data_IF_427613046882
#
_entry.id   IF_427613046882
#
_cell.length_a   1.000
_cell.length_b   1.000
_cell.length_c   1.000
_cell.angle_alpha   90.00
_cell.angle_beta   90.00
_cell.angle_gamma   90.00
#
_symmetry.space_group_name_H-M   'P 1'
#
loop_
_entity.id
_entity.type
_entity.pdbx_description
1 polymer ?
#
# COMPACT_ATOMS: atom_id res chain seq x y z
N UNK A 1 37.33 1.73 33.79
CA UNK A 1 36.55 2.56 34.22
C UNK A 1 36.31 3.58 34.86
N UNK A 2 37.02 4.52 34.15
CA UNK A 2 37.47 6.02 34.55
C UNK A 2 37.26 7.71 33.85
N UNK A 3 36.07 8.01 33.65
CA UNK A 3 36.14 9.23 32.96
C UNK A 3 36.93 10.68 33.76
N UNK A 4 37.51 10.97 32.73
CA UNK A 4 38.24 12.04 33.52
C UNK A 4 38.26 13.36 32.59
N UNK A 5 37.17 14.34 33.23
CA UNK A 5 36.53 15.66 32.87
C UNK A 5 38.13 16.30 32.76
N UNK A 6 38.64 17.44 31.95
CA UNK A 6 39.60 18.18 31.63
C UNK A 6 38.48 18.90 31.71
N UNK A 7 38.50 20.21 32.91
CA UNK A 7 38.43 21.93 32.82
C UNK A 7 39.66 22.53 33.39
N UNK A 8 40.00 23.45 32.23
CA UNK A 8 41.91 23.93 32.55
C UNK A 8 41.51 25.16 32.14
N UNK A 9 41.52 26.15 32.42
CA UNK A 9 41.72 27.79 31.90
C UNK A 9 43.31 27.58 32.15
N UNK A 10 44.02 28.42 30.88
CA UNK A 10 45.25 29.47 31.15
C UNK A 10 46.69 28.90 30.56
N UNK A 11 46.99 29.80 29.63
CA UNK A 11 48.57 29.86 29.85
C UNK A 11 49.79 28.98 29.33
N UNK A 12 50.77 29.12 27.98
CA UNK A 12 51.38 28.68 27.36
C UNK A 12 52.04 27.56 27.98
N UNK A 13 52.80 26.87 27.73
CA UNK A 13 54.35 26.73 27.68
C UNK A 13 54.44 25.08 26.56
N UNK A 14 55.33 25.06 25.89
CA UNK A 14 55.91 24.18 24.86
C UNK A 14 56.84 22.62 25.90
N UNK A 15 56.31 21.28 25.81
CA UNK A 15 57.23 20.52 25.61
C UNK A 15 56.21 19.13 24.64
N UNK A 16 57.11 18.40 23.98
CA UNK A 16 56.93 17.72 22.98
C UNK A 16 56.65 16.06 23.95
N UNK A 17 55.42 15.49 23.58
CA UNK A 17 55.50 13.99 23.72
C UNK A 17 55.10 13.47 22.26
N UNK A 18 55.81 12.32 21.97
CA UNK A 18 55.70 11.32 20.82
C UNK A 18 55.10 10.56 21.51
N UNK A 19 53.89 10.18 20.71
CA UNK A 19 53.21 8.81 20.53
C UNK A 19 51.96 8.69 19.70
N UNK A 20 51.91 7.62 18.92
CA UNK A 20 51.24 7.37 17.53
C UNK A 20 49.86 7.77 18.02
N UNK A 21 48.89 8.88 17.23
CA UNK A 21 47.50 8.50 17.43
C UNK A 21 47.16 7.92 16.20
N UNK A 22 46.36 7.32 15.75
CA UNK A 22 45.89 6.49 14.66
C UNK A 22 44.81 7.83 14.02
N UNK A 23 45.06 8.15 12.47
CA UNK A 23 44.40 8.43 11.79
C UNK A 23 42.51 9.06 12.13
N UNK A 24 42.61 10.20 13.34
CA UNK A 24 41.66 10.83 12.91
C UNK A 24 42.12 11.87 11.97
N UNK A 25 41.46 11.63 10.33
CA UNK A 25 41.43 12.31 9.53
C UNK A 25 40.49 13.60 9.29
N UNK A 26 41.14 14.66 10.24
CA UNK A 26 40.81 15.83 10.81
C UNK A 26 41.55 16.62 9.91
N UNK A 27 40.16 17.39 8.75
CA UNK A 27 40.76 18.21 7.95
C UNK A 27 41.49 19.58 8.38
N UNK A 28 42.79 19.16 8.58
CA UNK A 28 43.40 20.34 9.17
C UNK A 28 44.00 21.07 8.50
N UNK A 29 42.87 22.26 8.22
CA UNK A 29 42.52 23.70 7.92
C UNK A 29 44.23 24.54 8.73
N UNK A 30 45.04 24.20 8.68
CA UNK A 30 46.27 24.87 8.98
C UNK A 30 46.35 26.38 8.50
N UNK A 31 45.91 27.69 9.16
CA UNK A 31 45.95 28.69 8.82
C UNK A 31 46.90 29.54 7.83
N UNK A 32 46.48 29.45 6.14
CA UNK A 32 47.13 30.21 5.72
C UNK A 32 47.09 29.89 4.37
N UNK A 33 46.29 28.81 3.92
CA UNK A 33 46.69 28.16 2.56
C UNK A 33 44.89 28.14 1.92
N UNK A 34 44.36 28.32 0.77
CA UNK A 34 43.36 28.70 0.38
C UNK A 34 42.18 26.98 0.59
N UNK A 35 41.39 27.14 1.24
CA UNK A 35 40.48 26.15 1.06
C UNK A 35 40.55 24.90 1.68
N UNK A 36 39.72 24.75 3.27
CA UNK A 36 39.87 23.20 3.71
C UNK A 36 38.55 22.77 2.82
N UNK A 37 38.24 21.61 2.33
CA UNK A 37 37.20 20.75 1.78
C UNK A 37 36.42 20.77 2.53
N UNK A 38 34.76 21.39 2.64
CA UNK A 38 33.97 21.09 3.41
C UNK A 38 32.80 19.65 2.14
N UNK A 39 32.54 18.93 3.23
CA UNK A 39 31.95 17.70 2.55
C UNK A 39 30.15 18.51 1.76
N UNK A 40 30.12 17.98 0.77
CA UNK A 40 28.61 18.11 0.07
C UNK A 40 27.56 18.46 1.52
N UNK A 41 26.64 18.90 1.36
CA UNK A 41 24.98 18.84 1.71
C UNK A 41 24.05 17.87 0.93
N UNK A 42 24.09 16.58 0.88
CA UNK A 42 22.75 16.02 -0.26
C UNK A 42 21.46 16.34 0.41
N UNK A 43 20.49 16.53 -1.09
CA UNK A 43 18.98 16.80 -0.74
C UNK A 43 18.41 15.84 -1.62
N UNK A 44 17.88 14.82 -1.23
CA UNK A 44 17.02 13.79 -2.18
C UNK A 44 15.67 14.22 -2.48
N UNK A 45 15.32 15.30 -2.32
CA UNK A 45 14.18 16.51 -2.60
C UNK A 45 13.04 15.84 -1.26
N UNK A 46 11.75 16.91 -1.80
CA UNK A 46 10.60 16.36 -0.87
C UNK A 46 9.73 14.89 -0.81
N UNK A 47 9.37 14.76 0.29
CA UNK A 47 8.83 13.53 -0.05
C UNK A 47 7.67 13.60 -0.56
N UNK A 48 6.85 12.54 -1.85
CA UNK A 48 5.77 12.42 -2.46
C UNK A 48 5.13 11.21 -2.37
N UNK A 49 3.65 11.69 -2.88
CA UNK A 49 2.38 10.63 -3.09
C UNK A 49 2.33 10.07 -4.40
N UNK A 50 1.95 8.56 -4.83
CA UNK A 50 1.67 8.63 -5.91
C UNK A 50 1.03 7.67 -5.85
N UNK A 51 0.45 6.74 -7.02
CA UNK A 51 -0.12 5.82 -7.31
C UNK A 51 0.72 4.94 -7.90
N UNK A 52 0.30 3.26 -7.32
CA UNK A 52 1.25 2.66 -7.83
C UNK A 52 1.69 2.21 -9.41
N UNK A 53 2.66 2.30 -10.12
CA UNK A 53 2.81 2.34 -11.82
C UNK A 53 3.05 3.73 -12.29
N UNK A 54 3.02 4.78 -11.44
CA UNK A 54 3.73 5.90 -11.59
C UNK A 54 5.14 6.27 -11.49
N UNK A 55 5.44 6.55 -12.63
CA UNK A 55 6.99 6.97 -12.69
C UNK A 55 7.14 8.10 -11.47
N UNK A 56 7.80 8.04 -10.48
CA UNK A 56 8.63 8.94 -9.42
C UNK A 56 10.11 9.46 -10.04
N UNK A 57 10.27 10.62 -10.21
CA UNK A 57 11.44 11.18 -10.55
C UNK A 57 12.03 11.83 -8.89
N UNK A 58 13.20 11.20 -8.41
CA UNK A 58 13.79 11.83 -7.57
C UNK A 58 14.90 13.03 -8.21
N UNK A 59 14.99 13.80 -7.21
CA UNK A 59 15.74 15.43 -7.66
C UNK A 59 17.09 15.44 -6.37
N UNK A 60 17.82 15.55 -7.07
CA UNK A 60 19.12 15.60 -5.93
C UNK A 60 19.59 16.79 -6.46
N UNK A 61 19.37 17.81 -7.82
CA UNK A 61 19.71 19.46 -7.75
C UNK A 61 20.09 19.90 -6.41
N UNK A 62 19.19 19.85 -5.63
CA UNK A 62 19.09 20.55 -4.17
C UNK A 62 20.21 20.21 -4.12
N UNK A 63 21.23 19.56 -4.14
CA UNK A 63 22.65 19.35 -3.00
C UNK A 63 23.75 20.52 -3.58
N UNK A 64 23.81 21.01 -2.50
CA UNK A 64 25.42 21.89 -2.40
C UNK A 64 26.35 21.82 -2.04
N UNK A 65 27.62 22.28 -2.36
CA UNK A 65 28.77 22.31 -1.81
C UNK A 65 29.58 23.62 -2.11
N UNK A 66 30.40 23.66 -0.98
CA UNK A 66 30.20 25.22 -0.16
C UNK A 66 31.92 25.39 -0.84
N UNK A 67 32.58 24.45 -1.09
CA UNK A 67 33.32 24.85 -2.19
C UNK A 67 33.25 24.78 -3.77
N UNK A 68 32.34 24.60 -4.48
CA UNK A 68 31.15 24.63 -5.78
C UNK A 68 32.54 23.56 -6.57
N UNK A 69 32.74 22.47 -5.71
CA UNK A 69 33.78 21.21 -6.59
C UNK A 69 32.17 20.18 -7.00
N UNK A 70 32.39 19.75 -8.11
CA UNK A 70 32.29 19.30 -8.67
C UNK A 70 31.27 17.71 -7.88
N UNK A 71 30.27 17.52 -8.04
CA UNK A 71 29.20 16.64 -6.97
C UNK A 71 28.98 15.19 -8.04
N UNK A 72 29.41 14.19 -7.75
CA UNK A 72 28.72 13.16 -8.11
C UNK A 72 28.14 12.16 -6.76
N UNK A 73 26.44 11.62 -7.26
CA UNK A 73 25.61 11.22 -6.37
C UNK A 73 25.85 9.70 -6.54
N UNK A 74 25.08 9.40 -5.12
CA UNK A 74 24.92 7.63 -5.09
C UNK A 74 23.43 7.47 -4.11
N UNK A 75 22.58 7.09 -4.90
CA UNK A 75 20.95 6.95 -4.79
C UNK A 75 21.07 5.43 -4.13
N UNK A 76 20.03 5.05 -3.32
CA UNK A 76 19.75 4.15 -3.06
C UNK A 76 18.55 3.45 -2.69
N UNK A 77 17.73 2.77 -2.91
CA UNK A 77 16.40 2.21 -2.23
C UNK A 77 16.83 1.69 -0.46
N UNK A 78 16.35 2.30 -0.13
CA UNK A 78 16.64 2.14 1.80
C UNK A 78 15.90 0.75 2.04
N UNK A 79 14.69 1.03 1.73
CA UNK A 79 13.49 0.17 2.45
C UNK A 79 12.23 0.33 1.21
N UNK A 80 11.69 -1.18 0.73
CA UNK A 80 10.47 -0.96 -0.04
C UNK A 80 9.20 -1.82 0.69
N UNK A 81 8.41 -2.00 -0.11
CA UNK A 81 7.22 -2.65 0.67
C UNK A 81 7.92 -4.38 0.11
N UNK A 82 7.36 -5.37 0.55
CA UNK A 82 7.93 -6.81 0.48
C UNK A 82 7.68 -6.94 -1.10
N UNK A 83 6.01 -6.88 -1.56
CA UNK A 83 6.04 -6.72 -2.72
C UNK A 83 6.33 -6.34 -4.18
N UNK A 84 7.32 -6.05 -3.83
CA UNK A 84 7.94 -4.56 -4.97
C UNK A 84 9.41 -5.52 -5.29
N UNK A 85 9.95 -5.56 -6.19
CA UNK A 85 10.83 -5.08 -6.90
C UNK A 85 12.01 -4.04 -7.67
N UNK A 86 11.09 -3.14 -7.43
CA UNK A 86 11.57 -1.85 -8.10
C UNK A 86 12.73 -1.42 -7.67
N UNK A 87 13.73 -0.60 -8.89
CA UNK A 87 15.13 -0.24 -9.23
C UNK A 87 14.96 1.36 -9.99
N UNK A 88 16.08 1.89 -9.03
CA UNK A 88 16.44 3.13 -9.80
C UNK A 88 16.86 2.65 -11.33
N UNK A 89 16.07 3.70 -11.68
CA UNK A 89 16.57 4.17 -13.54
C UNK A 89 18.36 4.09 -13.64
N UNK A 90 18.73 4.87 -12.54
CA UNK A 90 20.10 5.43 -12.54
C UNK A 90 20.78 5.78 -11.23
N UNK A 91 21.44 4.74 -10.66
CA UNK A 91 22.06 5.82 -9.39
C UNK A 91 23.05 6.77 -9.13
N UNK A 92 23.52 7.36 -10.06
CA UNK A 92 24.70 8.08 -10.17
C UNK A 92 24.03 9.66 -10.60
N UNK A 93 23.15 9.77 -11.07
CA UNK A 93 22.79 10.90 -11.99
C UNK A 93 22.32 11.52 -10.80
N UNK A 94 22.13 13.40 -10.74
CA UNK A 94 21.42 14.58 -10.18
C UNK A 94 19.97 14.23 -9.94
N UNK A 95 19.49 13.71 -11.28
CA UNK A 95 18.03 12.99 -11.28
C UNK A 95 17.89 11.63 -11.52
N UNK A 96 16.88 11.41 -11.16
CA UNK A 96 16.73 9.62 -11.63
C UNK A 96 15.41 9.14 -11.51
N UNK A 97 15.18 7.94 -11.71
CA UNK A 97 13.37 7.50 -11.78
C UNK A 97 13.57 5.85 -11.27
N UNK A 98 12.07 5.69 -10.52
CA UNK A 98 11.87 4.63 -10.53
C UNK A 98 10.11 4.40 -10.08
N UNK A 99 9.74 3.04 -10.79
CA UNK A 99 8.29 2.96 -10.85
C UNK A 99 7.58 2.15 -9.17
N UNK A 100 7.00 2.51 -8.47
CA UNK A 100 6.62 1.80 -7.36
C UNK A 100 5.86 0.67 -8.12
N UNK A 101 6.16 -0.80 -7.36
CA UNK A 101 5.15 -1.69 -8.14
C UNK A 101 4.07 -1.84 -7.22
N UNK A 102 4.07 -1.81 -5.89
CA UNK A 102 3.65 -2.31 -4.55
C UNK A 102 3.69 -1.33 -3.90
N UNK A 103 1.94 -1.45 -3.52
CA UNK A 103 1.61 0.04 -2.58
C UNK A 103 2.53 -0.45 -1.21
N UNK A 104 2.57 0.60 -0.54
CA UNK A 104 3.59 1.22 0.77
C UNK A 104 4.46 1.97 0.98
N UNK A 105 5.31 2.44 1.51
CA UNK A 105 6.15 3.29 1.84
C UNK A 105 7.60 2.77 0.46
N UNK A 106 8.40 3.25 0.60
CA UNK A 106 9.87 3.48 0.09
C UNK A 106 10.51 4.85 0.50
N UNK A 107 11.76 4.02 1.02
CA UNK A 107 12.70 5.29 1.85
C UNK A 107 13.72 4.81 0.97
N UNK A 108 14.40 6.11 0.06
CA UNK A 108 14.96 6.41 -1.22
C UNK A 108 16.02 7.25 -0.01
N UNK A 109 17.64 7.07 -0.09
CA UNK A 109 18.82 7.81 0.28
C UNK A 109 19.47 8.00 -0.81
N UNK A 110 20.12 9.16 -0.48
CA UNK A 110 21.24 9.86 -1.24
C UNK A 110 22.49 10.47 -0.53
N UNK A 111 23.67 10.18 -1.29
CA UNK A 111 24.66 10.13 -0.84
C UNK A 111 25.61 10.87 -1.81
N UNK A 112 25.97 11.99 -1.50
CA UNK A 112 26.82 13.26 -2.71
C UNK A 112 28.47 13.20 -1.84
N UNK A 113 29.15 12.42 -3.35
CA UNK A 113 30.61 13.18 -3.07
C UNK A 113 31.39 14.17 -3.53
N UNK A 114 31.98 15.03 -3.61
CA UNK A 114 33.28 15.91 -3.95
C UNK A 114 34.07 15.57 -4.83
N UNK A 115 34.69 13.59 -4.45
CA UNK A 115 35.68 13.26 -5.00
C UNK A 115 36.62 13.62 -3.72
N UNK A 116 36.67 14.21 -3.08
CA UNK A 116 37.40 14.74 -1.57
C UNK A 116 37.06 13.86 -0.35
N UNK A 117 35.62 13.91 -0.16
CA UNK A 117 35.03 14.04 0.97
C UNK A 117 33.11 13.17 0.38
N UNK A 118 31.90 12.93 1.27
CA UNK A 118 30.76 12.44 1.55
C UNK A 118 30.06 13.13 2.73
N UNK A 119 28.86 13.49 1.70
CA UNK A 119 28.01 13.97 2.89
C UNK A 119 27.75 12.61 3.67
N UNK A 120 26.97 13.41 4.68
CA UNK A 120 26.01 12.66 5.45
C UNK A 120 24.75 12.36 4.70
N UNK A 121 24.16 11.19 4.98
CA UNK A 121 23.26 10.52 3.96
C UNK A 121 21.46 11.31 4.15
N UNK A 122 21.13 11.58 3.00
CA UNK A 122 19.85 11.96 2.63
C UNK A 122 18.85 11.39 2.39
N UNK A 123 17.84 11.71 3.20
CA UNK A 123 16.83 10.49 2.98
C UNK A 123 15.56 11.51 2.44
N UNK A 124 14.44 10.50 1.58
CA UNK A 124 13.45 11.04 1.43
C UNK A 124 12.26 9.43 0.94
N UNK A 125 10.86 9.87 1.36
CA UNK A 125 10.37 8.92 1.21
C UNK A 125 9.39 9.60 -0.11
N UNK A 126 8.55 8.11 -0.05
CA UNK A 126 7.34 7.92 -1.60
C UNK A 126 6.60 7.09 -0.96
N UNK A 127 5.24 7.69 -0.81
CA UNK A 127 3.96 6.61 -0.58
C UNK A 127 3.60 6.31 -2.10
N UNK A 128 3.56 5.02 -1.88
CA UNK A 128 2.53 4.37 -3.27
C UNK A 128 1.44 4.05 -2.31
N UNK A 129 0.44 4.68 -3.13
CA UNK A 129 -1.44 4.02 -2.90
C UNK A 129 -1.52 3.30 -4.18
N UNK A 130 -2.01 2.07 -3.96
CA UNK A 130 -2.56 1.11 -4.94
C UNK A 130 -3.53 1.79 -5.77
N UNK A 131 -3.09 1.51 -6.93
CA UNK A 131 -4.04 1.84 -8.52
C UNK A 131 -5.53 1.74 -8.08
N UNK A 132 -6.60 2.51 -8.64
CA UNK A 132 -7.91 2.38 -8.50
C UNK A 132 -8.58 1.28 -9.01
N UNK A 133 -8.65 -0.18 -8.09
CA UNK A 133 -9.16 -1.21 -8.78
C UNK A 133 -10.72 -0.85 -9.34
N UNK A 134 -10.83 -1.33 -10.76
CA UNK A 134 -12.17 -1.13 -10.56
C UNK A 134 -13.03 -1.94 -11.09
N UNK A 135 -14.64 -1.76 -11.27
CA UNK A 135 -15.29 -3.06 -10.92
C UNK A 135 -16.75 -2.18 -11.84
N UNK A 136 -16.96 -3.08 -13.05
CA UNK A 136 -18.71 -2.69 -13.63
C UNK A 136 -19.03 -4.22 -13.43
N UNK A 137 -20.45 -3.50 -13.61
CA UNK A 137 -21.57 -4.66 -14.01
C UNK A 137 -22.50 -4.18 -14.79
N UNK A 138 -22.97 -5.93 -15.85
CA UNK A 138 -24.61 -5.25 -16.52
C UNK A 138 -25.69 -5.88 -16.19
N UNK A 139 -25.28 -6.21 -14.83
CA UNK A 139 -26.72 -6.69 -14.21
C UNK A 139 -27.16 -5.02 -13.57
N UNK A 140 -26.32 -4.59 -13.14
CA UNK A 140 -26.95 -3.23 -12.32
C UNK A 140 -25.86 -2.18 -12.43
N UNK A 141 -26.17 -0.79 -12.69
CA UNK A 141 -25.32 0.30 -12.85
C UNK A 141 -25.05 0.49 -11.21
N UNK A 142 -23.57 1.26 -11.47
CA UNK A 142 -23.44 1.77 -9.53
C UNK A 142 -24.37 3.01 -9.28
N UNK A 143 -25.14 2.55 -8.01
CA UNK A 143 -26.12 3.38 -7.52
C UNK A 143 -27.68 3.40 -8.06
N UNK A 144 -27.48 2.61 -9.05
CA UNK A 144 -28.67 1.77 -9.72
C UNK A 144 -29.48 1.02 -8.93
N UNK A 145 -30.53 0.30 -9.43
CA UNK A 145 -31.83 -0.81 -8.61
C UNK A 145 -31.06 -1.86 -9.00
N UNK A 146 -31.12 -3.04 -8.01
CA UNK A 146 -30.91 -3.77 -8.29
C UNK A 146 -31.88 -4.92 -8.94
N UNK A 147 -32.12 -5.42 -9.96
CA UNK A 147 -32.90 -6.05 -11.12
C UNK A 147 -33.46 -7.67 -9.91
N UNK A 148 -34.83 -7.96 -10.08
CA UNK A 148 -35.49 -8.93 -9.26
C UNK A 148 -34.87 -10.50 -9.56
N UNK A 149 -34.12 -10.54 -10.66
CA UNK A 149 -33.22 -11.60 -10.79
C UNK A 149 -32.47 -11.95 -9.82
N UNK A 150 -31.71 -10.74 -9.43
CA UNK A 150 -30.84 -10.75 -8.27
C UNK A 150 -31.09 -11.03 -7.22
N UNK A 151 -32.44 -10.78 -6.71
CA UNK A 151 -32.93 -10.90 -5.35
C UNK A 151 -32.95 -12.14 -5.00
N UNK A 152 -33.42 -11.98 -4.01
CA UNK A 152 -33.50 -13.56 -3.07
C UNK A 152 -35.44 -14.39 -3.47
N UNK A 153 -35.33 -15.93 -3.85
CA UNK A 153 -36.19 -16.27 -3.43
C UNK A 153 -37.67 -16.20 -3.32
N UNK A 154 -37.09 -15.83 -2.15
CA UNK A 154 -38.44 -15.67 -0.99
C UNK A 154 -39.36 -13.90 -1.21
N UNK A 155 -38.30 -13.07 -2.44
CA UNK A 155 -39.26 -11.81 -2.67
C UNK A 155 -39.37 -12.03 -4.74
N UNK A 156 -39.37 -13.25 -4.69
CA UNK A 156 -39.61 -13.68 -6.06
C UNK A 156 -38.83 -13.84 -7.03
N UNK A 157 -37.22 -13.00 -6.47
CA UNK A 157 -36.03 -13.22 -7.38
C UNK A 157 -35.71 -15.01 -7.84
N UNK A 158 -34.59 -14.55 -8.66
CA UNK A 158 -33.60 -15.44 -8.85
C UNK A 158 -32.28 -16.33 -7.92
N UNK A 159 -31.79 -15.29 -6.86
CA UNK A 159 -31.02 -15.41 -6.22
C UNK A 159 -29.55 -15.73 -7.11
N UNK A 160 -29.88 -15.11 -7.93
CA UNK A 160 -28.24 -14.94 -8.81
C UNK A 160 -27.45 -14.06 -8.40
N UNK A 161 -26.36 -14.34 -8.26
CA UNK A 161 -25.33 -13.53 -7.93
C UNK A 161 -24.75 -12.51 -9.05
N UNK A 162 -24.80 -11.21 -9.05
CA UNK A 162 -24.25 -9.76 -10.02
C UNK A 162 -23.06 -10.53 -11.04
N UNK A 163 -23.32 -10.08 -11.97
CA UNK A 163 -22.29 -10.38 -13.06
C UNK A 163 -21.02 -9.34 -12.68
N UNK A 164 -19.87 -9.37 -12.89
CA UNK A 164 -18.96 -8.27 -12.48
C UNK A 164 -17.75 -8.47 -13.38
N UNK A 165 -17.34 -7.70 -14.12
CA UNK A 165 -15.94 -6.84 -14.55
C UNK A 165 -14.60 -6.60 -13.72
N UNK A 166 -13.74 -6.58 -13.70
CA UNK A 166 -12.93 -6.43 -12.44
C UNK A 166 -11.52 -5.74 -13.39
N UNK A 167 -11.28 -4.97 -13.90
CA UNK A 167 -10.09 -4.11 -14.24
C UNK A 167 -8.86 -3.14 -13.58
N UNK A 168 -8.03 -2.85 -14.27
CA UNK A 168 -6.85 -1.51 -13.63
C UNK A 168 -6.63 -2.31 -12.30
N UNK A 169 -6.42 -3.47 -12.72
CA UNK A 169 -5.68 -4.75 -11.27
C UNK A 169 -4.26 -3.88 -10.56
N UNK A 170 -4.36 -3.97 -9.75
CA UNK A 170 -3.07 -3.31 -9.18
C UNK A 170 -1.80 -4.19 -9.32
N UNK A 171 -0.53 -3.97 -9.52
CA UNK A 171 0.62 -4.63 -9.52
C UNK A 171 0.77 -5.63 -8.25
N UNK A 172 1.03 -6.82 -8.31
CA UNK A 172 1.41 -7.42 -6.76
C UNK A 172 0.53 -8.19 -6.45
N UNK A 173 -1.18 -8.08 -6.77
CA UNK A 173 -2.39 -8.39 -7.15
C UNK A 173 -1.92 -10.13 -7.37
N UNK A 174 -2.43 -11.01 -6.37
CA UNK A 174 -2.11 -12.69 -6.21
C UNK A 174 -3.46 -12.78 -6.50
N UNK A 175 -4.99 -12.66 -5.81
CA UNK A 175 -5.93 -12.95 -5.39
C UNK A 175 -7.26 -11.69 -5.08
N UNK A 176 -8.34 -12.29 -5.23
CA UNK A 176 -9.26 -11.24 -4.91
C UNK A 176 -10.22 -11.92 -3.76
N UNK A 177 -11.08 -11.01 -3.41
CA UNK A 177 -12.10 -11.27 -2.30
C UNK A 177 -13.11 -10.25 -2.70
N UNK A 178 -14.54 -11.21 -2.84
CA UNK A 178 -15.87 -10.17 -3.03
C UNK A 178 -16.57 -10.49 -1.64
N UNK A 179 -17.13 -9.19 -1.16
CA UNK A 179 -17.87 -8.88 -0.21
C UNK A 179 -19.18 -7.87 -0.46
N UNK A 180 -20.43 -8.71 -0.68
CA UNK A 180 -21.61 -7.99 -0.69
C UNK A 180 -22.33 -7.59 0.72
N UNK A 181 -22.37 -6.57 1.23
CA UNK A 181 -23.48 -6.06 2.90
C UNK A 181 -24.43 -5.34 2.41
N UNK A 182 -25.15 -5.50 3.22
CA UNK A 182 -25.72 -3.85 3.61
C UNK A 182 -25.97 -3.60 5.14
N UNK A 183 -25.67 -2.37 5.18
CA UNK A 183 -25.71 -1.29 6.27
C UNK A 183 -27.21 -0.51 6.63
N UNK A 184 -28.17 -0.92 6.15
CA UNK A 184 -29.50 -0.49 6.05
C UNK A 184 -30.12 -0.84 7.05
N UNK A 185 -30.91 -0.15 8.14
CA UNK A 185 -31.99 -1.00 9.36
C UNK A 185 -32.72 -1.66 8.55
N UNK A 186 -32.95 -2.80 9.55
CA UNK A 186 -32.52 -3.18 10.28
C UNK A 186 -31.57 -3.97 10.93
N UNK A 187 -30.30 -3.88 9.67
CA UNK A 187 -29.02 -4.41 9.59
C UNK A 187 -28.24 -3.17 10.19
N UNK A 188 -27.01 -3.84 10.84
CA UNK A 188 -26.30 -2.69 11.77
C UNK A 188 -24.82 -2.55 10.34
N UNK A 189 -24.35 -1.20 11.16
CA UNK A 189 -23.22 -0.76 10.26
C UNK A 189 -21.83 -1.17 10.78
N UNK A 190 -20.94 -1.12 10.04
CA UNK A 190 -19.72 -1.77 10.10
C UNK A 190 -19.20 -3.22 10.09
N UNK A 191 -18.76 -3.88 11.13
CA UNK A 191 -18.70 -5.22 11.21
C UNK A 191 -19.66 -6.06 11.66
N UNK A 192 -20.60 -5.28 11.99
CA UNK A 192 -22.01 -6.36 12.09
C UNK A 192 -23.26 -5.71 11.11
N UNK A 193 -22.66 -5.70 9.50
CA UNK A 193 -23.40 -5.57 8.53
C UNK A 193 -24.10 -6.69 8.54
N UNK A 194 -25.10 -6.60 7.89
CA UNK A 194 -25.82 -8.42 7.14
C UNK A 194 -24.65 -8.73 5.62
N UNK A 195 -24.92 -9.31 6.22
CA UNK A 195 -24.18 -10.51 4.97
C UNK A 195 -24.55 -10.63 3.92
N UNK A 196 -23.97 -11.00 2.45
CA UNK A 196 -24.99 -11.33 1.40
C UNK A 196 -24.11 -11.87 0.73
N UNK A 197 -23.21 -12.17 0.66
CA UNK A 197 -22.00 -12.76 -0.18
C UNK A 197 -20.71 -12.40 0.37
N UNK A 198 -19.97 -13.53 0.27
CA UNK A 198 -18.54 -13.38 0.57
C UNK A 198 -17.85 -14.45 0.11
N UNK A 199 -16.92 -13.97 -1.01
CA UNK A 199 -15.74 -14.91 -1.73
C UNK A 199 -14.34 -14.63 -1.54
N UNK A 200 -13.48 -15.61 -1.28
CA UNK A 200 -12.41 -15.38 -1.00
C UNK A 200 -11.12 -16.48 -1.48
N UNK A 201 -10.32 -16.02 -1.75
CA UNK A 201 -9.05 -16.15 -2.39
C UNK A 201 -8.85 -16.84 -3.70
N UNK A 202 -9.88 -15.81 -4.56
CA UNK A 202 -10.13 -16.05 -6.25
C UNK A 202 -8.77 -15.56 -7.10
N UNK A 203 -8.54 -16.64 -8.07
CA UNK A 203 -7.81 -16.27 -8.70
C UNK A 203 -7.48 -14.75 -9.30
N UNK A 204 -6.39 -14.20 -9.38
CA UNK A 204 -6.25 -12.74 -9.99
C UNK A 204 -6.89 -13.04 -11.64
N UNK A 205 -6.55 -14.37 -11.98
CA UNK A 205 -6.91 -14.25 -13.15
C UNK A 205 -8.13 -14.66 -13.84
N UNK A 206 -9.00 -14.93 -13.11
CA UNK A 206 -10.61 -14.32 -12.87
C UNK A 206 -10.97 -13.11 -12.22
N UNK A 207 -11.46 -12.38 -13.74
CA UNK A 207 -11.77 -10.78 -14.02
C UNK A 207 -12.87 -10.94 -14.02
N UNK A 208 -13.56 -12.24 -15.00
CA UNK A 208 -15.02 -12.04 -15.46
C UNK A 208 -15.33 -12.80 -15.02
N UNK A 209 -16.86 -12.72 -14.38
CA UNK A 209 -17.54 -13.70 -13.38
C UNK A 209 -19.30 -13.14 -14.06
N UNK A 210 -20.02 -14.63 -14.84
CA UNK A 210 -21.35 -14.50 -14.99
C UNK A 210 -21.89 -14.07 -14.12
N UNK A 211 -23.15 -13.71 -14.51
CA UNK A 211 -24.13 -13.76 -13.62
C UNK A 211 -24.47 -14.66 -13.40
N UNK A 212 -24.83 -15.50 -11.51
CA UNK A 212 -25.23 -16.51 -10.75
C UNK A 212 -24.27 -17.49 -11.26
N UNK A 213 -22.87 -17.41 -11.64
CA UNK A 213 -21.60 -18.40 -11.15
C UNK A 213 -21.21 -18.76 -10.52
N UNK A 214 -20.94 -20.15 -10.20
CA UNK A 214 -20.47 -20.75 -8.91
C UNK A 214 -19.10 -20.84 -9.23
N UNK A 215 -18.27 -20.05 -8.32
CA UNK A 215 -17.13 -19.91 -8.05
C UNK A 215 -16.24 -20.85 -7.43
N UNK A 216 -17.34 -21.60 -6.61
CA UNK A 216 -16.37 -22.77 -6.21
C UNK A 216 -15.72 -23.55 -7.04
N UNK A 217 -15.75 -23.62 -8.46
CA UNK A 217 -14.86 -24.49 -9.27
C UNK A 217 -13.68 -23.88 -9.69
N UNK A 218 -13.47 -22.52 -8.95
CA UNK A 218 -12.25 -22.19 -8.80
C UNK A 218 -11.09 -22.62 -7.83
N UNK A 219 -10.11 -23.30 -8.43
CA UNK A 219 -9.00 -23.62 -7.07
C UNK A 219 -8.65 -22.65 -5.79
N UNK A 220 -8.94 -22.91 -4.80
CA UNK A 220 -8.68 -22.47 -3.54
C UNK A 220 -9.91 -21.57 -3.12
N UNK A 221 -10.81 -21.55 -3.70
CA UNK A 221 -11.84 -20.55 -3.76
C UNK A 221 -12.68 -20.68 -2.32
N UNK A 222 -13.51 -20.10 -1.54
CA UNK A 222 -13.97 -20.29 -0.60
C UNK A 222 -15.37 -19.49 -0.58
N UNK A 223 -16.36 -19.51 -0.16
CA UNK A 223 -17.55 -18.88 0.57
C UNK A 223 -17.46 -18.51 1.72
N UNK A 224 -18.20 -16.93 1.91
CA UNK A 224 -18.22 -16.77 3.12
C UNK A 224 -19.85 -17.26 3.58
N UNK A 225 -19.65 -17.06 4.52
CA UNK A 225 -21.51 -17.34 5.75
C UNK A 225 -22.38 -16.02 4.77
N UNK A 226 -23.39 -16.26 4.74
CA UNK A 226 -24.39 -14.71 4.27
C UNK A 226 -25.31 -14.87 5.63
N UNK A 227 -25.87 -14.10 6.01
CA UNK A 227 -26.52 -13.59 7.44
C UNK A 227 -27.61 -12.83 7.07
N UNK A 228 -28.84 -12.82 6.86
CA UNK A 228 -29.69 -11.81 6.37
C UNK A 228 -30.64 -11.77 7.25
N UNK A 229 -31.07 -10.81 7.94
CA UNK A 229 -32.12 -10.50 9.10
C UNK A 229 -33.60 -10.33 8.32
N UNK A 230 -34.31 -10.82 8.90
CA UNK A 230 -35.76 -10.65 8.17
C UNK A 230 -36.42 -12.06 7.23
N UNK A 231 -35.55 -12.71 6.83
CA UNK A 231 -36.09 -13.99 5.80
C UNK A 231 -35.53 -15.37 6.64
N UNK A 232 -36.60 -15.64 7.01
CA UNK A 232 -36.00 -16.88 7.86
C UNK A 232 -34.75 -17.01 8.67
N UNK A 233 -33.98 -15.94 9.29
CA UNK A 233 -32.82 -16.58 9.98
C UNK A 233 -31.65 -17.64 9.85
N UNK A 234 -31.35 -18.40 8.90
CA UNK A 234 -30.47 -19.53 8.43
C UNK A 234 -29.63 -19.07 8.08
N UNK A 235 -28.74 -19.14 8.45
CA UNK A 235 -26.75 -18.27 8.09
C UNK A 235 -26.58 -19.41 6.93
N UNK A 236 -26.38 -19.14 5.69
CA UNK A 236 -26.26 -19.73 4.64
C UNK A 236 -24.97 -20.02 4.01
N UNK A 237 -24.05 -20.49 2.90
CA UNK A 237 -22.80 -20.36 2.18
C UNK A 237 -23.40 -19.74 1.17
N UNK A 238 -22.39 -18.82 0.45
CA UNK A 238 -22.35 -18.30 -0.82
C UNK A 238 -23.08 -17.14 -1.11
N UNK A 239 -23.87 -16.91 -2.11
CA UNK A 239 -24.99 -15.67 -2.51
C UNK A 239 -25.76 -16.31 -1.52
N UNK A 240 -26.62 -14.43 -1.06
CA UNK A 240 -27.92 -14.41 -0.89
C UNK A 240 -28.41 -13.26 -1.23
N UNK A 241 -29.46 -12.94 -2.00
CA UNK A 241 -30.05 -11.74 -2.73
C UNK A 241 -31.20 -10.80 -1.73
N UNK A 242 -30.83 -9.60 -2.08
CA UNK A 242 -31.45 -8.87 -1.03
C UNK A 242 -33.10 -9.10 -1.66
N UNK A 243 -33.49 -9.28 0.09
CA UNK A 243 -34.67 -9.48 0.78
C UNK A 243 -35.39 -8.91 1.59
N UNK A 244 -35.01 -7.31 1.18
CA UNK A 244 -35.82 -6.23 2.03
C UNK A 244 -37.37 -5.88 1.28
N UNK A 245 -38.24 -5.83 2.65
CA UNK A 245 -39.74 -5.19 1.89
C UNK A 245 -39.38 -3.70 2.18
N UNK A 246 -38.37 -2.94 2.44
CA UNK A 246 -38.41 -1.74 1.96
C UNK A 246 -36.59 -1.25 1.43
N UNK A 247 -36.77 -0.13 1.11
CA UNK A 247 -35.17 0.14 0.08
C UNK A 247 -33.95 0.24 1.11
N UNK A 248 -33.62 -0.71 1.22
CA UNK A 248 -32.09 -0.79 1.10
C UNK A 248 -30.59 -0.42 0.64
N UNK A 249 -29.69 -0.63 1.08
CA UNK A 249 -28.67 -0.08 0.16
C UNK A 249 -27.46 -1.13 0.46
N UNK A 250 -27.05 -1.77 -0.79
CA UNK A 250 -26.50 -2.94 -1.06
C UNK A 250 -25.17 -2.78 -1.47
N UNK A 251 -23.94 -2.70 -0.74
CA UNK A 251 -22.65 -2.47 -1.33
C UNK A 251 -21.66 -3.48 -1.78
N UNK A 252 -21.48 -3.83 -3.29
CA UNK A 252 -20.66 -5.02 -3.56
C UNK A 252 -18.98 -4.44 -3.54
N UNK A 253 -17.81 -4.92 -2.83
CA UNK A 253 -16.94 -4.43 -2.99
C UNK A 253 -15.68 -5.52 -3.47
N UNK A 254 -15.04 -5.72 -4.50
CA UNK A 254 -13.83 -6.16 -4.61
C UNK A 254 -12.57 -5.82 -3.85
N UNK A 255 -12.01 -6.56 -3.62
CA UNK A 255 -10.74 -6.30 -3.07
C UNK A 255 -9.30 -7.21 -3.40
N UNK A 256 -8.13 -6.22 -3.67
CA UNK A 256 -7.06 -7.16 -4.51
C UNK A 256 -5.93 -7.09 -3.37
N UNK A 257 -5.29 -8.58 -3.55
CA UNK A 257 -4.93 -8.62 -2.13
C UNK A 257 -3.52 -9.46 -2.57
N UNK A 258 -2.62 -9.02 -1.82
CA UNK A 258 -1.09 -9.67 -2.41
C UNK A 258 -0.95 -10.94 -2.10
N UNK A 259 -1.55 -11.63 -1.26
CA UNK A 259 -1.55 -13.62 -0.95
C UNK A 259 -2.89 -13.67 -0.31
N UNK A 260 -2.76 -15.32 -0.45
CA UNK A 260 -4.37 -15.45 0.19
C UNK A 260 -4.59 -15.12 1.85
N UNK A 261 -5.76 -14.74 2.08
CA UNK A 261 -6.36 -14.41 3.21
C UNK A 261 -6.52 -16.16 3.86
N UNK A 262 -6.31 -16.14 5.28
CA UNK A 262 -6.63 -17.25 6.49
C UNK A 262 -7.36 -16.52 7.16
N UNK A 263 -8.75 -17.50 8.07
CA UNK A 263 -9.13 -17.57 8.83
C UNK A 263 -9.41 -18.65 10.35
N UNK A 264 -9.75 -18.31 10.99
CA UNK A 264 -9.25 -19.40 11.97
C UNK A 264 -11.12 -20.02 11.99
N UNK A 265 -12.35 -19.65 11.40
CA UNK A 265 -13.22 -20.68 11.20
C UNK A 265 -13.60 -21.06 10.10
N UNK A 266 -14.55 -22.57 10.10
CA UNK A 266 -13.97 -23.45 8.73
C UNK A 266 -14.99 -22.60 7.91
N UNK A 267 -16.11 -21.77 8.67
CA UNK A 267 -16.56 -20.61 7.18
C UNK A 267 -16.32 -19.10 7.54
N UNK A 268 -15.44 -18.15 6.65
CA UNK A 268 -15.42 -17.16 7.11
C UNK A 268 -16.44 -16.20 7.10
N UNK A 269 -16.40 -15.41 7.76
CA UNK A 269 -17.50 -14.67 8.78
C UNK A 269 -17.20 -12.83 8.30
N UNK A 270 -17.37 -12.56 7.04
CA UNK A 270 -16.83 -11.11 7.13
C UNK A 270 -17.98 -10.25 6.13
N UNK A 271 -18.22 -9.28 7.16
CA UNK A 271 -18.76 -7.30 6.69
C UNK A 271 -17.23 -7.32 5.74
N UNK A 272 -17.82 -6.04 4.88
CA UNK A 272 -16.88 -5.41 4.39
C UNK A 272 -15.69 -4.85 5.26
N UNK A 273 -16.24 -4.17 6.54
CA UNK A 273 -15.86 -3.00 7.64
C UNK A 273 -14.67 -4.49 8.61
N UNK A 274 -15.17 -5.40 8.97
CA UNK A 274 -14.71 -6.70 9.46
C UNK A 274 -13.20 -7.24 8.90
N UNK A 275 -13.60 -6.92 7.13
CA UNK A 275 -12.56 -7.76 6.33
C UNK A 275 -11.14 -6.41 6.46
N UNK A 276 -11.81 -5.49 6.23
CA UNK A 276 -10.72 -4.58 6.28
C UNK A 276 -10.08 -4.30 7.27
N UNK A 277 -10.60 -4.23 8.01
CA UNK A 277 -10.06 -4.34 9.46
C UNK A 277 -8.67 -6.01 9.67
N UNK A 278 -9.37 -6.95 9.31
CA UNK A 278 -8.46 -7.61 9.71
C UNK A 278 -7.08 -8.42 8.91
N UNK A 279 -7.96 -7.80 7.73
CA UNK A 279 -6.87 -7.92 6.32
C UNK A 279 -6.17 -6.76 5.33
N UNK A 280 -6.08 -5.47 6.56
CA UNK A 280 -5.48 -4.32 5.69
C UNK A 280 -4.14 -4.61 5.61
N UNK A 281 -3.40 -5.37 6.03
CA UNK A 281 -1.66 -5.61 5.21
C UNK A 281 -1.89 -6.27 4.14
N UNK A 282 -3.12 -6.91 4.02
CA UNK A 282 -2.75 -7.85 2.41
C UNK A 282 -3.79 -6.97 1.48
N UNK A 283 -4.45 -5.74 1.70
CA UNK A 283 -5.19 -4.95 0.98
C UNK A 283 -4.45 -3.98 -0.26
N UNK A 284 -4.05 -3.88 -1.48
CA UNK A 284 -3.71 -3.21 -2.36
C UNK A 284 -4.33 -2.31 -3.12
N UNK A 285 -5.54 -2.63 -3.14
CA UNK A 285 -6.81 -2.35 -3.93
C UNK A 285 -8.32 -2.61 -3.75
N UNK A 286 -9.11 -1.96 -3.57
CA UNK A 286 -10.56 -2.22 -3.13
C UNK A 286 -11.42 -1.53 -4.80
N UNK A 287 -12.49 -1.99 -5.04
CA UNK A 287 -13.52 -0.98 -5.98
C UNK A 287 -15.14 -1.19 -5.21
N UNK A 288 -15.63 -0.79 -5.03
CA UNK A 288 -17.31 -0.90 -4.54
C UNK A 288 -18.28 -0.32 -5.66
N UNK A 289 -19.76 -1.52 -5.95
CA UNK A 289 -20.64 -1.07 -6.50
C UNK A 289 -21.40 -1.11 -5.60
N UNK A 290 -22.33 -0.29 -5.63
CA UNK A 290 -23.53 0.16 -4.88
C UNK A 290 -25.17 -0.35 -5.48
N UNK A 291 -25.37 -0.64 -5.12
CA UNK A 291 -27.24 -0.74 -5.58
C UNK A 291 -28.10 -0.89 -4.93
N UNK A 292 -29.54 0.15 -4.88
CA UNK A 292 -30.44 -0.12 -3.81
C UNK A 292 -31.99 -1.24 -4.74
N UNK A 293 -32.54 -2.02 -3.84
CA UNK A 293 -33.21 -2.65 -3.92
C UNK A 293 -34.60 -2.36 -2.69
N UNK A 294 -35.78 -2.41 -2.85
CA UNK A 294 -36.94 -2.09 -2.67
C UNK A 294 -37.50 -3.12 -1.32
#
# INVERSE_FOLDING_TARGET
MKVLICLGLGTALLAGCGGGASDLKTNDCTMGVNSCNVPPVANAGAPQNVLVGSTVTLDGTGTTDANNDSISYSWSILQRPASSTATLASTTTAKTTFVPEGAGLYVITLVASDGKSSSAVASTTVTASATNLTINSTSYANGGTIPLRIAATGVGGSNLSPQLNISDIPNGTKRFAIIMDDETAPCQTGISACRHWGVFNLPVAKTAIAEGENLLLQSGVVYGSNYTIGVGGVAGVGYAGPAATSQHTYKLTVYALTDNVTWVTAVPEYSRAKFELDFKAFIIGKATLTGTFP
#
